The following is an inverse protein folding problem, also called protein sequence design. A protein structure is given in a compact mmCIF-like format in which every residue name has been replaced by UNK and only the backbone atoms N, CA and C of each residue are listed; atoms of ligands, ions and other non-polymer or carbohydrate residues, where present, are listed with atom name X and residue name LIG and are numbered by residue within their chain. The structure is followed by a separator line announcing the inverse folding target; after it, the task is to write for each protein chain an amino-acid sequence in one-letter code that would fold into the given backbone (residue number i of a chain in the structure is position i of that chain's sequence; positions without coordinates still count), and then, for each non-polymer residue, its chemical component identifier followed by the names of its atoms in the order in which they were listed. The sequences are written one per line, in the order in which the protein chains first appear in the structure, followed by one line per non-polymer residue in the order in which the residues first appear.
data_IF_427135814176
#
_entry.id   IF_427135814176
#
_cell.length_a   1.000
_cell.length_b   1.000
_cell.length_c   1.000
_cell.angle_alpha   90.00
_cell.angle_beta   90.00
_cell.angle_gamma   90.00
#
_symmetry.space_group_name_H-M   'P 1'
#
loop_
_entity.id
_entity.type
_entity.pdbx_description
1 polymer ?
#
# COMPACT_ATOMS: atom_id res chain seq x y z
N UNK A 1 -26.61 9.84 17.29
CA UNK A 1 -26.61 8.84 16.38
C UNK A 1 -27.09 7.52 16.39
N UNK A 2 -27.34 6.75 15.03
CA UNK A 2 -27.21 5.75 15.21
C UNK A 2 -25.99 4.62 14.64
N UNK A 3 -25.92 3.55 14.84
CA UNK A 3 -24.76 2.83 14.59
C UNK A 3 -25.00 1.61 13.52
N UNK A 4 -24.56 1.77 12.20
CA UNK A 4 -25.13 0.07 11.55
C UNK A 4 -23.74 -0.34 10.91
N UNK A 5 -23.99 -1.79 10.76
CA UNK A 5 -22.86 -2.94 10.52
C UNK A 5 -23.15 -3.27 8.95
N UNK A 6 -22.14 -3.02 7.83
CA UNK A 6 -22.61 -3.79 6.67
C UNK A 6 -21.21 -4.82 6.50
N UNK A 7 -20.98 -5.81 5.16
CA UNK A 7 -20.26 -5.96 4.60
C UNK A 7 -20.27 -5.20 3.20
N UNK A 8 -18.82 -5.04 2.84
CA UNK A 8 -19.04 -4.35 1.53
C UNK A 8 -18.69 -5.42 0.40
N UNK A 9 -19.55 -5.00 -0.26
CA UNK A 9 -19.70 -6.22 -1.88
C UNK A 9 -19.67 -4.88 -2.74
N UNK A 10 -19.13 -5.50 -4.18
CA UNK A 10 -19.28 -5.34 -5.22
C UNK A 10 -21.26 -4.73 -5.84
N UNK A 11 -22.11 -5.12 -5.22
CA UNK A 11 -23.50 -5.26 -5.44
C UNK A 11 -23.96 -4.06 -4.56
N UNK A 12 -23.08 -3.70 -3.56
CA UNK A 12 -23.00 -2.49 -2.67
C UNK A 12 -23.32 -3.61 -1.32
N UNK A 13 -24.09 -2.23 -0.32
CA UNK A 13 -23.83 -2.88 1.32
C UNK A 13 -24.51 -3.89 1.51
N UNK A 14 -24.09 -4.76 2.29
CA UNK A 14 -25.12 -5.81 2.87
C UNK A 14 -25.04 -5.84 4.27
N UNK A 15 -26.36 -5.60 4.62
CA UNK A 15 -26.48 -5.24 5.97
C UNK A 15 -26.52 -6.89 7.12
N UNK A 16 -25.27 -6.90 8.07
CA UNK A 16 -24.94 -7.90 8.97
C UNK A 16 -26.23 -8.05 10.11
N UNK A 17 -26.72 -9.38 9.76
CA UNK A 17 -28.13 -9.41 10.73
C UNK A 17 -27.02 -10.54 11.92
N UNK A 18 -27.71 -10.94 13.20
CA UNK A 18 -28.13 -11.26 14.30
C UNK A 18 -26.96 -12.85 13.53
N UNK A 19 -27.44 -13.69 12.90
CA UNK A 19 -26.91 -14.84 12.26
C UNK A 19 -25.44 -14.51 12.07
N UNK A 20 -25.01 -13.93 10.70
CA UNK A 20 -23.54 -12.85 10.57
C UNK A 20 -22.52 -12.90 12.12
N UNK A 21 -23.79 -11.95 13.02
CA UNK A 21 -22.44 -11.25 14.02
C UNK A 21 -22.59 -12.55 15.08
N UNK A 22 -23.18 -13.83 15.23
CA UNK A 22 -22.71 -14.96 16.03
C UNK A 22 -21.71 -16.09 15.38
N UNK A 23 -21.38 -15.81 14.21
CA UNK A 23 -19.99 -16.28 13.39
C UNK A 23 -19.06 -16.07 13.99
N UNK A 24 -17.95 -17.30 14.42
CA UNK A 24 -16.63 -16.91 14.76
C UNK A 24 -15.57 -16.22 13.87
N UNK A 25 -14.81 -15.45 14.17
CA UNK A 25 -14.62 -14.22 14.02
C UNK A 25 -12.49 -14.83 13.39
N UNK A 26 -12.54 -14.81 12.07
CA UNK A 26 -11.32 -15.41 11.54
C UNK A 26 -10.26 -14.78 11.59
N UNK A 27 -8.99 -14.96 12.46
CA UNK A 27 -7.92 -13.89 12.63
C UNK A 27 -7.29 -14.09 11.43
N UNK A 28 -7.16 -14.78 10.47
CA UNK A 28 -7.32 -14.98 9.00
C UNK A 28 -8.02 -16.08 8.06
N UNK A 29 -8.11 -16.09 6.07
CA UNK A 29 -8.51 -16.78 5.98
C UNK A 29 -9.34 -18.36 6.51
N UNK A 30 -8.20 -19.35 7.19
CA UNK A 30 -7.80 -20.48 7.23
C UNK A 30 -8.78 -20.96 8.94
N UNK A 31 -8.29 -19.59 9.76
CA UNK A 31 -7.88 -19.29 11.17
C UNK A 31 -9.35 -18.59 12.00
N UNK A 32 -10.06 -19.79 12.77
CA UNK A 32 -11.41 -19.43 13.84
C UNK A 32 -10.32 -18.56 14.97
N UNK A 33 -10.37 -17.53 15.55
CA UNK A 33 -10.34 -17.11 17.06
C UNK A 33 -11.00 -17.97 18.08
N UNK A 34 -10.51 -18.24 19.05
CA UNK A 34 -10.60 -19.31 19.84
C UNK A 34 -12.09 -18.93 20.21
N UNK A 35 -12.25 -17.18 20.98
CA UNK A 35 -13.30 -17.19 21.33
C UNK A 35 -14.55 -15.84 20.72
N UNK A 36 -13.60 -15.42 20.22
CA UNK A 36 -13.85 -13.93 19.43
C UNK A 36 -15.17 -13.94 18.52
N UNK A 37 -16.41 -13.42 18.06
CA UNK A 37 -17.13 -13.49 17.12
C UNK A 37 -17.29 -12.31 16.23
N UNK A 38 -17.72 -12.36 14.77
CA UNK A 38 -17.59 -10.86 13.92
C UNK A 38 -18.79 -9.84 14.45
N UNK A 39 -19.48 -10.04 15.66
CA UNK A 39 -20.10 -9.15 16.57
C UNK A 39 -19.16 -8.29 17.09
N UNK A 40 -18.32 -9.22 17.58
CA UNK A 40 -17.38 -8.54 19.09
C UNK A 40 -16.32 -7.41 17.80
N UNK A 41 -16.23 -7.77 16.94
CA UNK A 41 -15.28 -7.41 15.85
C UNK A 41 -16.21 -5.77 15.43
N UNK A 42 -17.20 -5.61 14.80
CA UNK A 42 -17.62 -4.87 15.02
C UNK A 42 -18.07 -3.32 16.20
N UNK A 43 -18.23 -4.47 17.21
CA UNK A 43 -18.53 -3.55 18.84
C UNK A 43 -16.78 -3.09 19.13
N UNK A 44 -15.97 -3.61 18.52
CA UNK A 44 -14.70 -3.17 19.52
C UNK A 44 -14.37 -1.90 18.09
N UNK A 45 -14.76 -1.55 16.75
CA UNK A 45 -14.77 -0.80 15.96
C UNK A 45 -15.73 0.17 16.96
N UNK A 46 -16.89 0.33 16.64
CA UNK A 46 -17.70 1.12 17.09
C UNK A 46 -17.37 1.90 18.89
N UNK A 47 -16.96 0.87 19.81
CA UNK A 47 -16.44 1.86 21.01
C UNK A 47 -15.12 2.42 20.69
N UNK A 48 -13.83 2.13 19.55
CA UNK A 48 -12.85 2.54 19.43
C UNK A 48 -12.88 3.86 18.54
N UNK A 49 -14.42 4.16 18.04
CA UNK A 49 -14.89 5.48 17.24
C UNK A 49 -15.85 6.36 17.86
N UNK A 50 -16.41 5.35 19.20
CA UNK A 50 -17.71 6.40 20.03
C UNK A 50 -17.20 6.53 21.81
N UNK A 51 -15.98 5.68 21.97
CA UNK A 51 -15.52 5.62 23.26
C UNK A 51 -15.57 7.09 23.76
N UNK A 52 -15.43 7.24 24.85
CA UNK A 52 -15.16 8.58 25.34
C UNK A 52 -16.36 9.65 24.81
N UNK A 53 -17.85 9.36 24.39
CA UNK A 53 -18.69 10.26 23.64
C UNK A 53 -17.94 10.60 22.55
N UNK A 54 -17.03 9.79 22.16
CA UNK A 54 -17.20 10.33 20.73
C UNK A 54 -15.65 11.31 20.90
N UNK A 55 -15.47 12.00 21.53
CA UNK A 55 -14.04 13.34 21.76
C UNK A 55 -12.86 12.84 20.78
N UNK A 56 -12.79 11.92 20.70
CA UNK A 56 -11.64 11.61 20.00
C UNK A 56 -11.90 11.21 18.39
N UNK A 57 -13.08 10.79 18.24
CA UNK A 57 -13.55 11.18 16.66
C UNK A 57 -13.55 12.98 16.37
N UNK A 58 -14.49 13.50 17.22
CA UNK A 58 -14.93 14.98 17.09
C UNK A 58 -13.84 15.76 16.67
N UNK A 59 -12.54 15.61 17.64
CA UNK A 59 -11.43 15.97 17.17
C UNK A 59 -10.99 16.16 15.75
N UNK A 60 -10.89 15.31 15.53
CA UNK A 60 -10.07 14.48 14.36
C UNK A 60 -11.26 14.38 13.01
N UNK A 61 -12.42 14.74 13.33
CA UNK A 61 -13.51 15.22 12.09
C UNK A 61 -13.38 16.86 12.29
N UNK A 62 -13.02 17.64 13.22
CA UNK A 62 -12.84 19.19 13.45
C UNK A 62 -11.66 19.20 13.10
N UNK A 63 -10.44 18.36 13.01
CA UNK A 63 -9.28 19.03 12.12
C UNK A 63 -9.76 18.47 10.89
N UNK A 64 -10.10 17.19 10.48
CA UNK A 64 -10.01 16.76 8.85
C UNK A 64 -11.09 18.21 7.89
N UNK A 65 -11.74 18.75 8.87
CA UNK A 65 -12.94 19.31 8.10
C UNK A 65 -12.51 20.91 8.37
N UNK A 66 -11.57 20.91 9.21
CA UNK A 66 -10.93 22.67 9.54
C UNK A 66 -12.18 23.22 9.83
N UNK A 67 -13.62 22.70 10.66
CA UNK A 67 -14.40 23.65 11.14
C UNK A 67 -14.75 22.22 12.07
N UNK A 68 -15.22 22.72 13.78
CA UNK A 68 -16.14 22.56 15.00
C UNK A 68 -17.08 21.26 14.66
N UNK A 69 -17.21 19.97 14.80
CA UNK A 69 -18.54 19.01 14.80
C UNK A 69 -18.67 18.83 16.22
N UNK A 70 -19.83 18.52 16.28
CA UNK A 70 -20.82 18.56 17.99
C UNK A 70 -20.75 16.89 17.33
N UNK A 71 -21.84 16.49 18.37
CA UNK A 71 -22.30 14.76 18.29
C UNK A 71 -23.46 15.22 18.02
N UNK A 72 -24.25 16.40 17.98
CA UNK A 72 -25.73 16.27 17.24
C UNK A 72 -25.54 16.73 15.83
N UNK A 73 -24.10 16.69 15.41
CA UNK A 73 -24.34 16.97 14.35
C UNK A 73 -23.82 15.85 13.19
N UNK A 74 -24.10 14.39 13.88
CA UNK A 74 -23.76 13.04 13.62
C UNK A 74 -25.08 12.31 13.64
N UNK A 75 -25.97 11.80 12.37
CA UNK A 75 -27.07 11.47 12.23
C UNK A 75 -26.38 9.79 12.36
N UNK A 76 -25.49 9.53 11.36
CA UNK A 76 -25.01 7.79 11.90
C UNK A 76 -23.84 7.91 11.44
N UNK A 77 -23.35 6.37 12.07
CA UNK A 77 -22.09 5.69 11.82
C UNK A 77 -22.11 4.83 10.83
N UNK A 78 -21.55 4.35 9.74
CA UNK A 78 -21.78 3.40 8.78
C UNK A 78 -20.13 2.44 9.01
N UNK A 79 -20.51 1.07 10.02
CA UNK A 79 -19.15 0.19 9.70
C UNK A 79 -19.14 -0.94 9.30
N UNK A 80 -18.35 -0.76 7.67
CA UNK A 80 -18.21 -2.11 6.86
C UNK A 80 -16.69 -2.53 7.08
N UNK A 81 -17.15 -4.25 6.54
CA UNK A 81 -16.12 -5.00 6.85
C UNK A 81 -15.46 -4.69 5.11
N UNK A 82 -14.87 -4.12 4.81
CA UNK A 82 -14.22 -4.10 3.44
C UNK A 82 -12.93 -5.21 3.17
N UNK A 83 -11.84 -5.40 3.56
CA UNK A 83 -11.12 -6.56 3.59
C UNK A 83 -10.16 -7.41 4.56
N UNK A 84 -10.42 -9.22 4.02
CA UNK A 84 -9.43 -9.38 5.17
C UNK A 84 -8.31 -9.64 4.88
N UNK A 85 -7.44 -8.78 5.53
CA UNK A 85 -6.33 -8.78 4.83
C UNK A 85 -5.05 -9.71 5.66
N UNK A 86 -4.19 -10.21 5.23
CA UNK A 86 -3.00 -11.16 5.75
C UNK A 86 -2.67 -10.74 7.21
N UNK A 87 -2.66 -9.20 7.39
CA UNK A 87 -1.98 -9.12 8.97
C UNK A 87 -2.65 -8.79 9.66
N UNK A 88 -4.03 -8.14 9.32
CA UNK A 88 -5.30 -7.25 9.82
C UNK A 88 -6.29 -6.71 8.79
N UNK A 89 -7.33 -6.98 9.49
CA UNK A 89 -8.20 -6.97 9.08
C UNK A 89 -9.04 -5.03 8.31
N UNK A 90 -9.33 -4.56 7.35
CA UNK A 90 -9.94 -3.38 6.76
C UNK A 90 -11.45 -2.95 7.01
N UNK A 91 -11.80 -2.16 8.01
CA UNK A 91 -12.73 -1.74 7.78
C UNK A 91 -13.06 -0.59 7.79
N UNK A 92 -14.13 0.21 6.79
CA UNK A 92 -14.75 1.15 6.48
C UNK A 92 -15.34 2.02 7.29
N UNK A 93 -15.56 3.08 8.09
CA UNK A 93 -16.16 3.75 9.03
C UNK A 93 -16.68 5.41 8.46
N UNK A 94 -17.74 5.26 7.99
CA UNK A 94 -18.04 6.59 7.33
C UNK A 94 -19.14 7.17 8.27
N UNK A 95 -18.99 9.02 9.02
CA UNK A 95 -20.00 9.18 9.25
C UNK A 95 -20.67 10.19 8.18
N UNK A 96 -22.12 10.30 8.86
CA UNK A 96 -22.77 10.62 7.60
C UNK A 96 -23.90 11.90 8.78
N UNK A 97 -24.31 12.84 8.78
CA UNK A 97 -24.84 14.27 9.18
C UNK A 97 -25.86 14.90 7.96
N UNK A 98 -26.25 16.22 8.23
CA UNK A 98 -26.60 16.43 7.71
C UNK A 98 -26.32 17.84 6.59
N UNK A 99 -24.71 18.18 7.30
CA UNK A 99 -24.05 18.48 6.86
C UNK A 99 -22.49 17.94 6.96
N UNK A 100 -22.35 16.54 7.62
CA UNK A 100 -21.02 15.98 7.84
C UNK A 100 -21.41 14.81 7.05
N UNK A 101 -20.07 14.77 6.25
CA UNK A 101 -19.77 13.25 5.23
C UNK A 101 -18.59 13.29 5.35
N UNK A 102 -17.68 12.26 6.32
CA UNK A 102 -16.45 11.35 5.95
C UNK A 102 -16.29 10.24 6.26
N UNK A 103 -15.56 9.55 5.41
CA UNK A 103 -15.52 8.25 5.55
C UNK A 103 -13.33 7.66 6.07
N UNK A 104 -13.42 7.39 6.91
CA UNK A 104 -12.53 6.75 7.83
C UNK A 104 -11.88 5.30 7.55
N UNK A 105 -11.13 4.82 7.16
CA UNK A 105 -10.32 3.64 7.67
C UNK A 105 -10.26 3.04 8.98
N UNK A 106 -10.51 2.01 9.49
CA UNK A 106 -9.93 1.03 10.52
C UNK A 106 -9.62 0.18 10.38
N UNK A 107 -7.78 -0.24 10.53
CA UNK A 107 -7.52 -1.45 10.61
C UNK A 107 -7.30 -2.52 12.07
N UNK A 108 -7.58 -3.21 11.45
CA UNK A 108 -7.77 -4.30 13.28
C UNK A 108 -6.66 -5.38 13.23
N UNK A 109 -5.72 -5.29 14.34
CA UNK A 109 -4.84 -6.36 14.34
C UNK A 109 -5.41 -6.76 15.95
N UNK A 110 -5.40 -8.66 15.69
CA UNK A 110 -5.88 -9.64 16.93
C UNK A 110 -4.14 -10.13 17.29
N UNK A 111 -3.86 -10.52 16.58
CA UNK A 111 -2.75 -11.39 17.08
C UNK A 111 -1.47 -10.78 17.29
N UNK A 112 -0.70 -10.85 18.58
CA UNK A 112 0.33 -10.61 18.84
C UNK A 112 1.56 -9.81 17.51
N UNK A 113 1.85 -10.35 16.71
CA UNK A 113 2.55 -10.18 15.81
C UNK A 113 1.60 -9.30 14.80
N UNK A 114 0.42 -9.42 14.45
CA UNK A 114 -0.14 -8.20 13.96
C UNK A 114 0.03 -7.11 14.38
N UNK A 115 -0.32 -6.96 15.46
CA UNK A 115 -0.39 -5.85 16.35
C UNK A 115 1.08 -4.69 16.45
N UNK A 116 2.03 -5.98 16.57
CA UNK A 116 3.65 -5.39 16.16
C UNK A 116 3.87 -4.59 14.49
N UNK A 117 2.96 -4.93 13.80
CA UNK A 117 2.88 -4.97 12.72
C UNK A 117 2.52 -3.26 12.66
N UNK A 118 1.10 -3.37 12.67
CA UNK A 118 0.03 -1.93 13.04
C UNK A 118 0.76 -0.94 13.66
N UNK A 119 1.36 -1.40 14.44
CA UNK A 119 2.23 -0.11 15.04
C UNK A 119 3.53 0.62 14.27
N UNK A 120 3.91 -0.45 14.42
CA UNK A 120 5.03 -0.04 13.24
C UNK A 120 4.70 0.63 12.14
N UNK A 121 3.72 0.55 11.52
CA UNK A 121 3.17 0.94 10.01
C UNK A 121 2.45 2.36 10.75
N UNK A 122 1.79 2.63 11.98
CA UNK A 122 1.18 3.82 12.36
C UNK A 122 2.79 4.75 12.52
N UNK A 123 3.50 3.96 13.30
CA UNK A 123 4.91 4.94 13.28
C UNK A 123 5.10 5.54 11.97
N UNK A 124 5.67 4.45 11.19
CA UNK A 124 6.07 4.88 9.64
C UNK A 124 4.94 5.85 9.01
N UNK A 125 3.96 5.78 8.87
CA UNK A 125 3.08 7.02 8.04
C UNK A 125 3.36 8.44 9.21
N UNK A 126 3.20 8.07 10.13
CA UNK A 126 2.92 9.88 10.92
C UNK A 126 4.93 10.21 10.80
N UNK A 127 5.99 9.48 10.45
CA UNK A 127 7.19 9.88 10.31
C UNK A 127 7.26 10.28 8.86
N UNK A 128 6.92 9.86 7.83
CA UNK A 128 6.90 10.42 6.53
C UNK A 128 5.99 11.04 5.95
N UNK A 129 4.49 11.28 6.54
CA UNK A 129 3.74 12.12 6.56
C UNK A 129 4.23 13.80 7.25
N UNK A 130 4.64 13.98 8.13
CA UNK A 130 5.40 14.71 8.64
C UNK A 130 7.23 15.37 8.28
N UNK A 131 7.67 13.98 7.65
CA UNK A 131 8.93 14.80 7.14
C UNK A 131 9.16 15.09 5.67
N UNK A 132 8.33 14.40 4.75
CA UNK A 132 7.83 14.64 3.06
C UNK A 132 6.68 15.16 3.05
N UNK A 133 5.43 15.50 3.99
CA UNK A 133 4.27 16.14 3.45
C UNK A 133 3.85 15.87 2.22
N UNK A 134 4.02 14.93 1.60
CA UNK A 134 3.54 14.43 0.10
C UNK A 134 2.27 13.82 0.11
N UNK A 135 1.63 14.01 -0.27
CA UNK A 135 -0.33 13.51 -0.84
C UNK A 135 -0.48 12.22 -1.51
N UNK A 136 0.59 11.07 -1.14
CA UNK A 136 0.65 9.78 -1.94
C UNK A 136 0.31 8.77 -0.85
N UNK A 137 0.57 8.91 0.48
CA UNK A 137 0.40 7.68 1.56
C UNK A 137 -1.04 8.59 2.57
N UNK A 138 -1.44 7.46 3.40
CA UNK A 138 -2.72 7.73 4.25
C UNK A 138 -2.15 8.63 5.17
N UNK A 139 -3.00 9.57 5.80
CA UNK A 139 -2.81 10.25 7.11
C UNK A 139 -3.79 9.25 7.91
N UNK A 140 -2.71 8.84 9.04
CA UNK A 140 -2.77 8.60 10.58
C UNK A 140 -3.25 9.35 11.75
N UNK A 141 -4.41 8.55 11.91
CA UNK A 141 -5.00 9.98 13.50
C UNK A 141 -5.11 9.14 14.76
N UNK A 142 -5.21 7.84 14.56
CA UNK A 142 -5.38 7.49 15.85
C UNK A 142 -5.14 5.84 15.99
N UNK A 143 -4.18 5.20 17.10
CA UNK A 143 -3.97 4.05 17.40
C UNK A 143 -4.18 4.03 18.78
N UNK A 144 -4.90 2.87 19.12
CA UNK A 144 -5.11 2.28 20.41
C UNK A 144 -5.67 0.74 20.59
N UNK A 145 -5.24 0.36 22.01
CA UNK A 145 -5.15 -1.43 22.38
C UNK A 145 -6.66 -1.36 23.08
N UNK A 146 -7.82 -1.89 22.16
CA UNK A 146 -9.05 -2.49 23.40
C UNK A 146 -8.82 -3.27 24.13
N UNK A 147 -9.33 -3.75 25.12
CA UNK A 147 -9.49 -4.89 25.62
C UNK A 147 -10.97 -5.30 25.24
N UNK A 148 -11.20 -6.43 24.76
CA UNK A 148 -12.54 -6.74 24.90
C UNK A 148 -12.59 -8.03 26.02
N UNK A 149 -13.77 -8.25 26.74
CA UNK A 149 -14.61 -9.17 27.54
C UNK A 149 -15.64 -9.99 26.75
N UNK A 150 -15.34 -11.19 26.44
CA UNK A 150 -16.33 -12.07 26.30
C UNK A 150 -16.70 -13.38 26.92
N UNK A 151 -17.62 -13.99 26.59
CA UNK A 151 -18.01 -15.05 27.87
C UNK A 151 -16.88 -16.46 27.70
N UNK A 152 -16.08 -15.84 26.27
CA UNK A 152 -15.33 -16.99 26.29
C UNK A 152 -13.29 -17.12 26.63
N UNK A 153 -13.16 -15.23 26.92
CA UNK A 153 -12.28 -15.26 27.66
C UNK A 153 -12.12 -13.60 26.90
N UNK A 154 -10.93 -12.73 27.24
CA UNK A 154 -10.21 -11.68 27.15
C UNK A 154 -9.57 -11.23 25.66
N UNK A 155 -9.66 -10.50 24.91
CA UNK A 155 -8.86 -10.34 23.83
C UNK A 155 -8.42 -8.93 23.85
N UNK A 156 -7.18 -9.04 23.04
CA UNK A 156 -6.82 -7.24 22.74
C UNK A 156 -6.31 -7.34 21.73
N UNK A 157 -7.02 -6.10 21.22
CA UNK A 157 -7.69 -5.87 20.04
C UNK A 157 -6.32 -4.79 19.80
N UNK A 158 -5.45 -3.98 18.34
CA UNK A 158 -5.14 -2.66 18.44
C UNK A 158 -5.86 -2.27 17.03
N UNK A 159 -6.04 -1.30 16.77
CA UNK A 159 -7.31 -0.37 15.89
C UNK A 159 -6.48 0.88 15.46
N UNK A 160 -6.04 1.00 14.24
CA UNK A 160 -5.34 2.18 13.87
C UNK A 160 -6.46 2.94 12.88
N UNK A 161 -6.79 4.36 13.25
CA UNK A 161 -7.69 5.18 12.25
C UNK A 161 -6.70 6.09 11.38
N UNK A 162 -7.25 5.80 10.10
CA UNK A 162 -6.70 6.06 8.90
C UNK A 162 -7.71 7.01 7.87
N UNK A 163 -7.01 7.61 7.16
CA UNK A 163 -7.56 8.28 5.41
C UNK A 163 -8.03 7.21 4.76
N UNK A 164 -9.37 7.17 4.57
CA UNK A 164 -9.44 6.55 3.31
C UNK A 164 -9.59 7.23 1.90
N UNK A 165 -9.30 6.71 1.04
CA UNK A 165 -8.98 7.14 -0.37
C UNK A 165 -10.28 6.81 -1.21
N UNK A 166 -10.76 7.83 -1.39
CA UNK A 166 -12.40 7.81 -1.99
C UNK A 166 -12.02 7.58 -3.22
N UNK A 167 -13.13 6.77 -3.94
CA UNK A 167 -12.87 6.37 -5.37
C UNK A 167 -11.67 5.97 -5.92
N UNK A 168 -10.54 5.68 -4.83
CA UNK A 168 -9.48 4.85 -5.95
C UNK A 168 -9.76 3.03 -5.32
N UNK A 169 -8.91 2.38 -6.26
CA UNK A 169 -9.31 1.12 -6.49
C UNK A 169 -8.07 0.69 -6.82
N UNK A 170 -7.72 -0.86 -6.48
CA UNK A 170 -7.41 -2.17 -6.78
C UNK A 170 -6.89 -2.32 -7.94
N UNK A 171 -5.59 -2.83 -8.21
CA UNK A 171 -5.79 -3.19 -9.80
C UNK A 171 -4.95 -4.15 -9.97
N UNK A 172 -4.75 -5.21 -10.78
CA UNK A 172 -4.31 -6.50 -10.61
C UNK A 172 -4.07 -6.80 -12.26
N UNK A 173 -3.52 -7.73 -12.29
CA UNK A 173 -2.80 -8.62 -14.03
C UNK A 173 -4.02 -10.07 -14.11
N UNK A 174 -4.28 -10.02 -14.97
CA UNK A 174 -5.28 -11.12 -15.20
C UNK A 174 -4.73 -11.52 -16.37
N UNK A 175 -4.87 -13.03 -16.94
CA UNK A 175 -4.72 -13.40 -17.83
C UNK A 175 -6.24 -13.49 -18.87
N UNK A 176 -5.95 -13.01 -20.23
CA UNK A 176 -6.80 -13.25 -21.22
C UNK A 176 -7.22 -14.75 -21.53
N UNK A 177 -8.31 -14.80 -22.22
CA UNK A 177 -8.96 -16.19 -22.79
C UNK A 177 -7.40 -16.61 -23.65
N UNK A 178 -6.82 -15.73 -24.22
CA UNK A 178 -5.91 -15.95 -25.38
C UNK A 178 -4.81 -16.44 -24.83
N UNK A 179 -4.63 -16.34 -23.17
CA UNK A 179 -3.07 -16.51 -22.79
C UNK A 179 -2.36 -15.18 -22.62
N UNK A 180 -2.57 -13.66 -23.25
CA UNK A 180 -1.92 -12.49 -23.18
C UNK A 180 -2.39 -11.71 -21.85
N UNK A 181 -1.68 -11.44 -21.02
CA UNK A 181 -1.77 -10.21 -19.88
C UNK A 181 -2.44 -9.13 -19.97
N UNK A 182 -3.48 -8.76 -19.28
CA UNK A 182 -4.18 -7.48 -19.43
C UNK A 182 -4.33 -6.94 -17.60
N UNK A 183 -4.31 -5.66 -17.65
CA UNK A 183 -4.58 -5.42 -16.18
C UNK A 183 -6.07 -4.91 -16.15
N UNK A 184 -6.22 -5.23 -15.13
CA UNK A 184 -7.82 -4.69 -14.36
C UNK A 184 -8.21 -4.26 -13.12
N UNK A 185 -8.96 -3.22 -13.63
CA UNK A 185 -9.07 -2.08 -12.11
C UNK A 185 -10.28 -2.37 -11.66
N UNK A 186 -10.33 -2.78 -10.20
CA UNK A 186 -11.29 -3.30 -9.87
C UNK A 186 -12.42 -1.82 -9.32
N UNK A 187 -13.11 -1.06 -10.40
CA UNK A 187 -13.91 -0.63 -9.75
C UNK A 187 -15.10 -0.92 -8.97
N UNK A 188 -14.96 -1.02 -7.78
CA UNK A 188 -16.84 -1.49 -7.06
C UNK A 188 -17.98 -0.30 -7.68
N UNK A 189 -17.67 0.95 -7.84
CA UNK A 189 -19.18 1.89 -8.46
C UNK A 189 -19.51 1.40 -10.14
N UNK A 190 -18.36 1.15 -10.71
CA UNK A 190 -18.61 1.14 -12.22
C UNK A 190 -18.40 -0.20 -12.98
N UNK A 191 -17.86 -1.21 -12.13
CA UNK A 191 -17.26 -2.37 -12.61
C UNK A 191 -16.64 -2.74 -12.71
N UNK A 192 -15.63 -4.28 -12.85
CA UNK A 192 -14.34 -4.28 -13.00
C UNK A 192 -14.07 -4.26 -14.54
N UNK A 193 -13.09 -3.44 -14.42
CA UNK A 193 -12.83 -2.78 -16.19
C UNK A 193 -11.13 -3.21 -16.63
N UNK A 194 -11.05 -3.53 -17.53
CA UNK A 194 -9.72 -3.56 -18.67
C UNK A 194 -8.97 -1.85 -18.17
N UNK A 195 -8.07 -1.95 -18.14
CA UNK A 195 -7.49 -0.38 -17.95
C UNK A 195 -6.93 -0.29 -19.33
N UNK A 196 -6.92 0.58 -20.06
CA UNK A 196 -6.37 1.28 -21.33
C UNK A 196 -4.39 1.39 -20.94
N UNK A 197 -3.72 1.38 -22.23
CA UNK A 197 -2.38 1.02 -22.25
C UNK A 197 -1.61 2.57 -21.65
N UNK A 198 -2.61 3.81 -21.55
CA UNK A 198 -2.38 5.06 -21.14
C UNK A 198 -2.13 5.20 -19.47
N UNK A 199 -3.34 4.65 -18.70
CA UNK A 199 -3.97 3.99 -18.02
C UNK A 199 -2.83 3.45 -17.10
N UNK A 200 -1.74 2.54 -17.84
CA UNK A 200 -1.13 1.12 -17.19
C UNK A 200 0.25 2.11 -16.83
N UNK A 201 0.44 2.46 -18.04
CA UNK A 201 1.56 3.96 -18.31
C UNK A 201 1.73 4.42 -17.14
N UNK A 202 0.66 5.25 -16.41
CA UNK A 202 0.80 6.17 -15.59
C UNK A 202 1.33 5.37 -14.69
N UNK A 203 0.17 4.65 -14.12
CA UNK A 203 -0.25 3.47 -12.61
C UNK A 203 1.52 3.35 -12.62
N UNK A 204 2.19 2.55 -13.82
CA UNK A 204 3.65 2.28 -13.35
C UNK A 204 4.23 3.53 -13.10
N UNK A 205 4.26 4.60 -13.80
CA UNK A 205 5.15 5.67 -13.80
C UNK A 205 4.88 6.62 -12.08
N UNK A 206 3.35 6.70 -11.78
CA UNK A 206 3.23 6.93 -11.03
C UNK A 206 3.85 6.23 -9.42
N UNK A 207 3.44 4.78 -9.58
CA UNK A 207 4.37 4.45 -8.04
C UNK A 207 5.29 4.04 -7.76
N UNK A 208 6.71 3.69 -9.09
CA UNK A 208 7.72 4.41 -9.25
C UNK A 208 7.84 5.64 -8.38
N UNK A 209 7.30 6.78 -8.85
CA UNK A 209 8.01 8.08 -9.04
C UNK A 209 7.17 8.28 -7.51
N UNK A 210 5.94 7.78 -6.93
CA UNK A 210 5.59 7.69 -5.14
C UNK A 210 6.53 7.15 -4.09
N UNK A 211 7.38 5.86 -4.65
CA UNK A 211 8.66 5.43 -3.96
C UNK A 211 9.84 5.56 -4.04
N UNK A 212 10.16 6.83 -4.98
CA UNK A 212 10.88 7.19 -5.12
C UNK A 212 11.04 8.36 -4.35
N UNK A 213 10.44 9.17 -4.10
CA UNK A 213 10.11 10.26 -3.73
C UNK A 213 10.19 10.52 -2.09
N UNK A 214 9.64 9.11 -1.72
CA UNK A 214 9.80 8.28 0.02
C UNK A 214 11.27 8.31 0.45
N UNK A 215 12.08 7.94 -0.89
CA UNK A 215 13.58 7.33 -0.65
C UNK A 215 14.53 8.59 0.13
N UNK A 216 15.19 8.23 1.28
CA UNK A 216 16.24 9.06 1.72
C UNK A 216 17.44 8.45 1.20
N UNK A 217 18.26 9.41 0.15
CA UNK A 217 19.81 8.83 -0.21
C UNK A 217 20.49 9.09 0.65
N UNK A 218 20.63 10.05 1.94
CA UNK A 218 21.28 10.28 3.05
C UNK A 218 21.46 9.03 3.88
N UNK A 219 20.36 8.19 4.49
CA UNK A 219 19.99 7.46 5.25
C UNK A 219 19.85 6.13 4.50
N UNK A 220 19.56 6.10 2.96
CA UNK A 220 19.38 4.83 2.40
C UNK A 220 18.09 4.26 2.44
N UNK A 221 16.67 4.71 3.82
CA UNK A 221 15.95 4.31 3.77
C UNK A 221 14.65 4.49 2.66
N UNK A 222 13.74 3.41 3.02
CA UNK A 222 13.17 3.25 2.05
C UNK A 222 11.37 2.20 2.17
N UNK A 223 10.56 2.80 1.74
CA UNK A 223 9.32 1.78 1.89
C UNK A 223 9.60 1.14 1.83
N UNK A 224 8.86 0.00 2.44
CA UNK A 224 9.01 -1.55 2.95
C UNK A 224 8.42 -2.42 4.10
N UNK A 225 7.81 -3.64 3.99
CA UNK A 225 7.86 -4.18 2.17
C UNK A 225 5.89 -3.37 1.82
N UNK A 226 6.24 -3.76 0.09
CA UNK A 226 5.56 -3.57 -0.33
C UNK A 226 5.02 -4.56 -1.48
N UNK A 227 4.24 -4.44 -2.22
CA UNK A 227 3.28 -5.56 -3.19
C UNK A 227 2.54 -4.72 -3.92
N UNK A 228 2.23 -5.15 -5.26
CA UNK A 228 1.01 -5.12 -6.01
C UNK A 228 -0.13 -5.88 -5.69
N UNK A 229 0.15 -7.53 -5.47
CA UNK A 229 -0.53 -8.59 -5.36
C UNK A 229 -1.21 -7.88 -3.75
N UNK A 230 -0.70 -7.22 -2.87
CA UNK A 230 -1.55 -7.01 -1.31
C UNK A 230 -2.30 -5.76 -1.86
N UNK A 231 -2.48 -5.08 -2.58
CA UNK A 231 -3.72 -3.87 -2.96
C UNK A 231 -3.23 -2.82 -2.58
N UNK A 232 -1.48 -2.77 -1.84
CA UNK A 232 -0.73 -1.90 -1.54
C UNK A 232 -1.21 -0.20 -2.59
N UNK A 233 -0.93 -0.77 -4.11
CA UNK A 233 -1.26 0.38 -4.74
C UNK A 233 -2.59 0.47 -5.03
N UNK A 234 -3.13 1.79 -4.78
CA UNK A 234 -4.67 1.70 -5.72
C UNK A 234 -4.74 3.17 -6.33
N UNK A 235 -5.48 3.29 -7.58
CA UNK A 235 -5.59 4.10 -8.53
C UNK A 235 -7.01 4.66 -8.77
N UNK A 236 -7.04 6.25 -8.93
CA UNK A 236 -8.47 6.64 -9.43
C UNK A 236 -8.16 7.51 -10.91
N UNK A 237 -8.99 6.76 -12.01
CA UNK A 237 -9.20 7.14 -13.27
C UNK A 237 -10.14 7.80 -13.41
N UNK A 238 -9.91 9.47 -13.71
CA UNK A 238 -11.08 10.05 -14.61
C UNK A 238 -10.52 11.40 -14.88
N UNK A 239 -11.36 11.83 -16.08
CA UNK A 239 -10.57 12.94 -16.94
C UNK A 239 -9.84 12.91 -16.98
N UNK A 240 -9.51 11.81 -17.94
CA UNK A 240 -7.81 11.85 -18.51
C UNK A 240 -6.65 12.10 -17.73
N UNK A 241 -7.21 11.60 -16.17
CA UNK A 241 -5.83 11.75 -15.25
C UNK A 241 -5.97 10.57 -14.54
N UNK A 242 -4.56 9.63 -14.39
CA UNK A 242 -4.37 8.92 -13.23
C UNK A 242 -3.95 9.57 -12.24
N UNK A 243 -4.38 9.01 -10.78
CA UNK A 243 -3.95 9.39 -9.12
C UNK A 243 -3.83 8.62 -8.79
N UNK A 244 -2.51 7.67 -8.01
CA UNK A 244 -2.12 6.68 -7.83
C UNK A 244 -1.82 7.28 -5.82
N UNK A 245 -2.03 6.26 -5.16
CA UNK A 245 -1.91 6.42 -3.70
C UNK A 245 -1.25 4.83 -3.29
N UNK A 246 -0.05 5.43 -2.46
CA UNK A 246 -0.31 4.34 -1.47
C UNK A 246 -1.06 4.10 -0.08
N UNK A 247 -1.36 2.79 0.02
CA UNK A 247 -2.21 3.05 1.26
C UNK A 247 -2.07 1.78 2.12
N UNK A 248 -0.82 1.55 2.36
CA UNK A 248 0.10 0.79 3.39
C UNK A 248 1.54 1.04 3.22
N UNK A 249 2.17 1.58 4.29
CA UNK A 249 3.61 1.81 4.75
C UNK A 249 3.69 0.55 6.19
N UNK A 250 4.43 -0.53 5.65
CA UNK A 250 4.10 -1.42 6.77
C UNK A 250 5.72 -1.03 7.34
N UNK A 251 6.42 -0.41 6.95
CA UNK A 251 8.16 -0.26 7.51
C UNK A 251 9.04 1.23 6.61
N UNK A 252 9.66 1.48 7.32
CA UNK A 252 10.31 2.46 6.70
C UNK A 252 12.09 2.20 6.73
N UNK A 253 12.75 1.45 6.49
CA UNK A 253 13.99 0.99 6.59
C UNK A 253 15.18 0.98 5.56
N UNK A 254 16.36 0.78 5.90
CA UNK A 254 17.60 0.40 4.89
C UNK A 254 17.38 -1.10 4.14
N UNK A 255 17.88 -0.94 3.17
CA UNK A 255 17.57 -2.42 1.97
C UNK A 255 18.44 -3.29 2.87
N UNK A 256 18.07 -4.35 3.07
CA UNK A 256 18.61 -5.64 4.21
C UNK A 256 19.78 -5.81 3.91
N UNK A 257 20.59 -5.47 2.60
CA UNK A 257 21.40 -5.73 1.74
C UNK A 257 22.73 -4.78 2.28
N UNK A 258 22.20 -3.72 2.97
CA UNK A 258 23.01 -2.55 3.40
C UNK A 258 23.26 -2.89 4.99
N UNK A 259 22.89 -3.49 6.03
CA UNK A 259 22.66 -3.53 7.19
C UNK A 259 24.04 -4.24 7.71
N UNK A 260 24.80 -4.71 7.29
CA UNK A 260 26.33 -5.43 7.10
C UNK A 260 27.49 -4.48 6.48
N UNK A 261 27.47 -3.70 6.41
CA UNK A 261 28.31 -2.47 5.36
C UNK A 261 28.97 -1.04 6.59
N UNK A 262 29.78 -0.84 7.21
CA UNK A 262 30.08 0.33 8.00
C UNK A 262 30.64 1.85 7.00
N UNK A 263 30.49 0.87 5.55
CA UNK A 263 31.11 2.33 4.86
C UNK A 263 30.14 2.20 3.67
N UNK A 264 28.70 2.88 3.70
CA UNK A 264 27.38 2.54 2.80
C UNK A 264 27.75 3.74 1.72
N UNK A 265 28.26 3.09 0.75
CA UNK A 265 28.30 4.14 -0.72
C UNK A 265 26.69 4.85 -0.98
N UNK A 266 26.19 5.70 -0.74
CA UNK A 266 24.98 6.32 -1.37
C UNK A 266 24.57 6.02 -2.94
N UNK A 267 25.63 6.35 -3.65
CA UNK A 267 25.49 6.14 -5.28
C UNK A 267 24.64 4.68 -4.96
N UNK A 268 25.83 3.18 -4.70
CA UNK A 268 25.53 2.20 -4.64
C UNK A 268 24.69 2.18 -4.20
N UNK A 269 23.58 2.56 -3.06
CA UNK A 269 22.55 2.46 -2.21
C UNK A 269 21.09 2.89 -3.43
N UNK A 270 21.28 3.66 -4.11
CA UNK A 270 20.39 4.56 -4.90
C UNK A 270 20.35 3.31 -6.69
N UNK A 271 21.51 2.85 -6.60
CA UNK A 271 21.62 1.61 -7.86
C UNK A 271 20.58 0.64 -7.44
N UNK A 272 21.10 -0.32 -6.24
CA UNK A 272 20.50 -1.16 -5.75
C UNK A 272 19.10 -1.12 -5.73
N UNK A 273 18.19 0.13 -5.00
CA UNK A 273 17.12 0.69 -5.08
C UNK A 273 16.33 0.87 -6.49
N UNK A 274 17.15 1.16 -7.32
CA UNK A 274 16.73 1.42 -8.64
C UNK A 274 16.56 -0.04 -9.14
N UNK A 275 17.06 -0.73 -9.21
CA UNK A 275 17.63 -2.36 -9.64
C UNK A 275 16.10 -3.07 -8.83
N UNK A 276 16.34 -2.82 -8.05
CA UNK A 276 14.97 -3.95 -6.73
C UNK A 276 13.40 -3.25 -6.93
N UNK A 277 13.83 -1.85 -7.43
CA UNK A 277 12.38 -1.06 -7.94
C UNK A 277 11.71 -1.66 -9.12
N UNK A 278 12.89 -2.09 -9.97
CA UNK A 278 12.49 -2.14 -11.21
C UNK A 278 12.14 -3.61 -11.71
N UNK A 279 12.83 -4.61 -10.79
CA UNK A 279 12.13 -5.90 -11.00
C UNK A 279 11.03 -6.10 -9.85
N UNK A 280 10.71 -5.66 -8.72
CA UNK A 280 9.71 -5.42 -8.00
C UNK A 280 8.64 -5.29 -8.07
N UNK A 281 8.94 -4.10 -8.94
CA UNK A 281 7.41 -3.59 -9.74
C UNK A 281 6.68 -4.10 -10.99
N UNK A 282 7.41 -5.18 -11.35
CA UNK A 282 6.77 -6.38 -12.11
C UNK A 282 6.07 -7.26 -11.53
N UNK A 283 6.13 -7.64 -10.27
CA UNK A 283 6.28 -9.05 -9.32
C UNK A 283 4.08 -8.28 -9.03
N UNK A 284 3.23 -9.25 -8.89
CA UNK A 284 1.99 -9.13 -9.30
C UNK A 284 1.59 -10.47 -8.37
N UNK A 285 0.35 -10.87 -8.20
CA UNK A 285 -0.08 -12.22 -8.55
C UNK A 285 -1.64 -12.04 -9.62
N UNK A 286 -1.54 -13.21 -10.10
CA UNK A 286 -2.91 -13.23 -11.15
C UNK A 286 -4.11 -13.01 -10.50
N UNK A 287 -5.12 -12.23 -10.57
CA UNK A 287 -6.35 -12.02 -10.48
C UNK A 287 -6.15 -11.61 -8.71
N UNK A 288 -4.88 -11.03 -8.73
CA UNK A 288 -4.42 -10.30 -6.90
C UNK A 288 -4.62 -11.56 -6.14
N UNK A 289 -5.13 -12.87 -6.23
CA UNK A 289 -4.59 -14.02 -5.50
C UNK A 289 -4.05 -15.08 -5.85
N UNK A 290 -4.03 -15.32 -7.10
CA UNK A 290 -3.57 -16.09 -8.07
C UNK A 290 -2.06 -16.65 -7.51
N UNK A 291 -1.35 -17.35 -8.56
CA UNK A 291 0.00 -17.73 -8.97
C UNK A 291 0.88 -16.17 -8.90
N UNK A 292 2.23 -16.38 -8.52
CA UNK A 292 2.82 -15.20 -8.94
C UNK A 292 2.77 -14.58 -10.34
N UNK A 293 2.50 -13.25 -10.65
CA UNK A 293 2.44 -13.04 -11.76
C UNK A 293 4.04 -12.34 -12.47
N UNK A 294 4.49 -11.87 -13.50
CA UNK A 294 5.50 -11.10 -13.72
C UNK A 294 4.65 -9.90 -15.08
N UNK A 295 4.97 -9.15 -14.48
CA UNK A 295 4.16 -7.97 -15.87
C UNK A 295 4.77 -8.16 -17.44
N UNK A 296 4.17 -7.52 -18.49
CA UNK A 296 4.95 -7.77 -19.74
C UNK A 296 6.00 -6.21 -19.55
N UNK A 297 7.02 -6.47 -20.69
CA UNK A 297 8.29 -5.48 -20.48
C UNK A 297 7.72 -4.02 -20.96
N UNK A 298 6.43 -3.80 -21.27
CA UNK A 298 5.75 -2.59 -20.91
C UNK A 298 6.36 -1.71 -20.11
N UNK A 299 5.64 -2.43 -18.98
CA UNK A 299 5.80 -2.07 -17.57
C UNK A 299 7.05 -1.11 -17.11
N UNK A 300 8.14 -1.88 -17.88
CA UNK A 300 9.67 -1.19 -17.25
C UNK A 300 9.54 0.21 -17.78
N UNK A 301 9.57 1.12 -18.94
CA UNK A 301 9.83 2.20 -19.55
C UNK A 301 9.07 3.35 -18.78
N UNK A 302 8.02 3.06 -18.39
CA UNK A 302 6.96 4.07 -16.86
C UNK A 302 7.82 4.18 -15.73
N UNK A 303 7.94 2.89 -14.99
CA UNK A 303 8.89 2.99 -13.75
C UNK A 303 9.72 3.17 -13.87
N UNK A 304 10.77 3.12 -15.08
CA UNK A 304 12.27 3.91 -15.14
C UNK A 304 11.69 5.33 -15.11
N UNK A 305 10.97 5.70 -15.82
CA UNK A 305 10.37 6.73 -15.79
C UNK A 305 10.67 7.67 -14.36
N UNK A 306 8.99 7.13 -14.16
CA UNK A 306 8.72 7.69 -12.69
C UNK A 306 9.53 7.75 -11.79
N UNK A 307 10.91 6.96 -11.83
CA UNK A 307 11.80 7.10 -10.90
C UNK A 307 12.70 8.20 -11.37
N UNK A 308 13.10 8.54 -12.17
CA UNK A 308 13.80 9.66 -12.40
C UNK A 308 13.08 10.98 -12.93
N UNK A 309 11.71 10.99 -13.26
CA UNK A 309 10.94 12.43 -12.58
C UNK A 309 11.05 12.42 -10.66
N UNK A 310 10.89 11.52 -10.20
CA UNK A 310 11.08 11.80 -8.81
C UNK A 310 12.78 12.12 -8.18
N UNK A 311 13.44 11.72 -8.97
CA UNK A 311 14.88 12.21 -8.72
C UNK A 311 15.32 13.69 -9.01
N UNK A 312 14.61 14.28 -10.40
CA UNK A 312 14.46 15.51 -10.39
C UNK A 312 13.75 16.31 -9.68
N UNK A 313 12.42 16.19 -8.98
CA UNK A 313 11.96 16.76 -8.02
C UNK A 313 12.59 16.98 -7.19
N UNK A 314 13.26 15.72 -6.01
CA UNK A 314 14.08 15.52 -4.81
C UNK A 314 15.85 16.51 -5.33
N UNK A 315 16.03 16.54 -6.56
CA UNK A 315 17.32 17.61 -6.93
C UNK A 315 16.90 19.28 -6.54
N UNK A 316 15.75 19.71 -7.12
CA UNK A 316 15.33 20.81 -6.92
C UNK A 316 14.76 21.06 -5.91
N UNK A 317 14.43 20.14 -4.69
CA UNK A 317 14.06 20.19 -3.07
C UNK A 317 15.25 20.41 -2.24
N UNK A 318 16.33 19.97 -2.76
CA UNK A 318 17.54 19.62 -2.19
C UNK A 318 18.23 18.08 -1.73
N UNK A 319 17.03 17.34 -1.72
CA UNK A 319 16.94 15.75 -0.93
C UNK A 319 17.83 15.13 -1.76
N UNK A 320 18.79 15.42 -3.38
CA UNK A 320 19.61 14.97 -3.78
C UNK A 320 20.45 15.76 -4.42
N UNK A 321 21.45 15.05 -3.55
CA UNK A 321 23.11 15.86 -4.03
C UNK A 321 24.28 14.93 -4.52
N UNK A 322 24.56 13.88 -4.72
CA UNK A 322 26.22 13.27 -5.41
C UNK A 322 25.54 13.15 -7.12
N UNK A 323 26.02 14.53 -7.69
CA UNK A 323 26.34 14.31 -9.25
C UNK A 323 25.01 14.56 -10.00
N UNK A 324 24.05 14.97 -9.33
CA UNK A 324 22.71 15.18 -9.63
C UNK A 324 21.95 14.08 -10.51
N UNK A 325 21.04 14.19 -11.00
CA UNK A 325 19.99 13.80 -12.02
C UNK A 325 20.58 13.05 -13.11
N UNK A 326 21.39 14.04 -13.66
CA UNK A 326 21.98 13.81 -15.11
C UNK A 326 23.45 12.80 -15.08
N UNK A 327 24.28 13.17 -13.88
CA UNK A 327 25.54 12.44 -13.55
C UNK A 327 24.94 10.95 -13.05
N UNK A 328 23.87 10.66 -12.54
CA UNK A 328 23.35 9.20 -12.29
C UNK A 328 23.10 8.34 -13.84
N UNK A 329 22.20 9.24 -14.54
CA UNK A 329 21.66 8.76 -15.77
C UNK A 329 23.45 8.45 -16.40
N UNK A 330 23.98 9.18 -16.45
CA UNK A 330 25.51 9.37 -17.23
C UNK A 330 25.97 7.82 -16.70
N UNK A 331 26.06 7.62 -15.44
CA UNK A 331 26.28 6.36 -14.54
C UNK A 331 25.93 5.20 -15.46
N UNK A 332 24.33 5.24 -15.04
CA UNK A 332 23.30 4.21 -15.44
C UNK A 332 23.62 3.92 -16.93
N UNK A 333 23.85 4.84 -17.77
CA UNK A 333 24.11 4.88 -19.15
C UNK A 333 25.47 3.58 -19.50
N UNK A 334 26.62 4.16 -18.83
CA UNK A 334 27.91 3.48 -18.78
C UNK A 334 27.94 2.12 -18.76
N UNK A 335 27.06 1.78 -17.92
CA UNK A 335 27.16 -0.21 -17.41
C UNK A 335 26.83 -0.35 -18.88
N UNK A 336 27.30 -1.74 -19.05
CA UNK A 336 26.89 -3.05 -19.92
C UNK A 336 25.54 -3.83 -19.52
N UNK A 337 25.29 -4.37 -20.39
CA UNK A 337 24.45 -5.21 -20.04
C UNK A 337 24.80 -6.26 -18.84
N UNK A 338 25.86 -7.13 -19.26
CA UNK A 338 26.07 -7.86 -17.93
C UNK A 338 26.54 -7.37 -17.17
N UNK A 339 26.64 -5.70 -16.72
CA UNK A 339 27.00 -5.43 -15.28
C UNK A 339 25.91 -5.10 -14.49
N UNK A 340 25.03 -4.89 -15.36
CA UNK A 340 23.16 -4.44 -14.84
C UNK A 340 23.18 -5.79 -14.23
N UNK A 341 23.21 -6.74 -14.81
CA UNK A 341 22.80 -8.68 -14.92
C UNK A 341 23.79 -8.63 -13.37
N UNK A 342 24.99 -8.27 -13.26
CA UNK A 342 25.79 -8.83 -12.22
C UNK A 342 25.72 -8.22 -11.03
N UNK A 343 24.68 -6.76 -10.90
CA UNK A 343 24.27 -5.99 -9.78
C UNK A 343 23.29 -6.01 -9.09
N UNK A 344 22.32 -6.80 -10.17
CA UNK A 344 20.86 -7.57 -9.92
C UNK A 344 21.13 -9.03 -9.41
N UNK A 345 21.89 -9.82 -9.60
CA UNK A 345 21.86 -11.21 -9.08
C UNK A 345 22.00 -11.38 -7.39
N UNK A 346 22.58 -10.28 -6.56
CA UNK A 346 22.49 -10.21 -5.18
C UNK A 346 21.33 -10.37 -5.11
N UNK A 347 20.66 -9.53 -5.82
CA UNK A 347 19.08 -8.98 -5.26
C UNK A 347 18.21 -10.42 -5.27
N UNK A 348 18.31 -11.72 -5.77
CA UNK A 348 17.74 -12.91 -5.50
C UNK A 348 17.92 -13.53 -4.25
N UNK A 349 18.69 -13.31 -3.29
CA UNK A 349 18.75 -13.67 -1.74
C UNK A 349 17.64 -13.23 -1.20
N UNK A 350 17.33 -11.73 -1.46
CA UNK A 350 16.09 -11.11 -0.81
C UNK A 350 14.90 -11.49 -1.38
N UNK A 351 14.59 -12.01 -2.39
CA UNK A 351 13.39 -12.44 -2.51
C UNK A 351 13.19 -14.27 -1.95
N UNK A 352 14.44 -14.97 -1.95
CA UNK A 352 14.54 -15.83 -1.61
C UNK A 352 13.88 -16.12 0.23
N UNK A 353 14.28 -14.90 0.71
CA UNK A 353 13.84 -14.97 2.25
C UNK A 353 12.25 -14.72 2.14
N UNK A 354 11.84 -13.85 1.17
CA UNK A 354 10.26 -13.42 1.00
C UNK A 354 9.64 -14.97 0.43
N UNK A 355 9.93 -15.18 -0.52
CA UNK A 355 8.88 -16.32 -1.00
C UNK A 355 10.14 -17.46 -1.80
N UNK A 356 10.03 -18.74 -1.97
CA UNK A 356 10.81 -19.69 -3.07
C UNK A 356 10.01 -19.55 -4.15
N UNK A 357 8.75 -19.17 -4.32
CA UNK A 357 8.32 -19.09 -5.99
C UNK A 357 8.69 -17.75 -6.36
N UNK A 358 8.12 -16.62 -5.56
CA UNK A 358 8.90 -15.13 -6.52
C UNK A 358 10.27 -15.31 -7.05
N UNK A 359 11.26 -15.85 -5.65
CA UNK A 359 12.54 -16.24 -6.10
C UNK A 359 12.48 -16.72 -7.13
N UNK A 360 12.19 -18.02 -7.66
CA UNK A 360 12.13 -18.42 -9.04
C UNK A 360 11.63 -18.09 -10.22
N UNK A 361 10.72 -17.31 -9.72
CA UNK A 361 10.18 -16.28 -10.99
C UNK A 361 11.29 -15.17 -11.60
N UNK A 362 11.27 -14.33 -10.69
CA UNK A 362 12.62 -13.35 -10.84
C UNK A 362 13.65 -14.30 -11.50
N UNK A 363 14.69 -15.52 -10.88
CA UNK A 363 15.68 -15.80 -11.53
C UNK A 363 15.35 -16.33 -12.83
N UNK A 364 14.05 -17.24 -13.33
CA UNK A 364 13.74 -16.79 -14.32
C UNK A 364 13.59 -15.74 -15.38
N UNK A 365 13.34 -14.85 -14.57
CA UNK A 365 12.86 -13.57 -15.92
C UNK A 365 14.08 -12.62 -15.73
N UNK A 366 15.51 -12.61 -14.37
CA UNK A 366 16.25 -11.62 -14.47
C UNK A 366 17.02 -11.46 -15.74
N UNK A 367 17.87 -12.32 -16.44
CA UNK A 367 18.23 -11.82 -17.98
C UNK A 367 17.18 -11.05 -18.99
N UNK A 368 16.11 -11.45 -19.71
CA UNK A 368 15.11 -10.87 -19.71
C UNK A 368 15.33 -9.60 -19.51
N UNK A 369 14.81 -9.68 -18.32
CA UNK A 369 14.54 -7.88 -17.90
C UNK A 369 16.09 -7.21 -17.79
N UNK A 370 17.14 -7.60 -17.34
CA UNK A 370 18.01 -6.79 -17.20
C UNK A 370 18.13 -5.98 -18.91
N UNK A 371 18.07 -7.32 -20.23
CA UNK A 371 18.08 -6.56 -21.22
C UNK A 371 16.80 -5.36 -21.09
N UNK A 372 15.63 -5.56 -21.29
CA UNK A 372 15.22 -4.53 -21.26
C UNK A 372 14.97 -3.35 -20.45
N UNK A 373 15.63 -3.35 -19.30
CA UNK A 373 16.14 -2.54 -18.24
C UNK A 373 17.40 -1.50 -19.33
N UNK A 374 18.31 -2.29 -19.58
CA UNK A 374 19.20 -1.76 -20.42
C UNK A 374 18.64 -0.81 -21.44
N UNK A 375 17.94 -1.70 -22.01
CA UNK A 375 17.39 -0.98 -23.24
C UNK A 375 16.88 0.29 -23.19
N UNK A 376 15.71 0.54 -22.07
CA UNK A 376 15.06 1.78 -21.62
C UNK A 376 16.05 2.83 -20.97
N UNK A 377 17.47 1.95 -20.26
CA UNK A 377 18.32 3.27 -19.52
C UNK A 377 19.46 4.10 -20.89
N UNK A 378 19.30 2.92 -22.27
CA UNK A 378 19.97 3.73 -23.02
C UNK A 378 19.24 4.67 -23.99
N UNK A 379 17.85 4.78 -23.83
CA UNK A 379 17.02 5.62 -24.37
C UNK A 379 16.97 6.93 -23.65
N UNK A 380 17.14 6.88 -22.13
CA UNK A 380 17.31 8.09 -21.35
C UNK A 380 17.69 9.41 -22.26
N UNK A 381 16.98 10.58 -21.94
CA UNK A 381 17.71 12.13 -22.21
C UNK A 381 18.78 11.93 -21.52
N UNK A 382 20.13 12.75 -22.40
CA UNK A 382 21.76 12.52 -21.66
C UNK A 382 21.51 14.12 -21.28
#
# INVERSE_FOLDING_TARGET
MNVLYFFSSPAGDVPVDDGLLSRPFLMNPMQEHPHLKLGDYFKAIEQFVTGNNGEALLRILGTVRQAPVSSSDIAEILIRSEKHGGLYHLSSVEILGPDVRHKFVVSTAVTESSKQWLHREFQALQLLNQSFRLPYIPEVFLLEELELHTPGGSSKLMLMLGQWFEDHHEWHLHRGDSGEPHWVIWDFKRGYRRAGDREIFEIYEQASLILTLYYNVKSTHQIYPWLHAAGDFVVKCADETVDVKLTTVRGYEPLMVFLEEQDLNPVMALITFFLNLSIRMRLDRWEGVGEVAWAPDFSVRPTVQGFFKALENMEKEGRYEPGGTGGFTSLLKSFRKDELRRLSVPLLDFYRQESREMASLVENQLDSHCETLWSVIQDLPG
#
